data_IF_588370365175
#
_entry.id   IF_588370365175
#
_cell.length_a   1.000
_cell.length_b   1.000
_cell.length_c   1.000
_cell.angle_alpha   90.00
_cell.angle_beta   90.00
_cell.angle_gamma   90.00
#
_symmetry.space_group_name_H-M   'P 1'
#
loop_
_entity.id
_entity.type
_entity.pdbx_description
1 polymer ?
#
# COMPACT_ATOMS: atom_id res chain seq x y z
N UNK A 1 -1.45 17.95 12.18
CA UNK A 1 -0.59 17.05 11.61
C UNK A 1 -1.40 16.74 10.12
N UNK A 2 -1.32 17.15 8.73
CA UNK A 2 -2.61 16.41 7.96
C UNK A 2 -2.39 14.88 7.48
N UNK A 3 -2.89 14.70 6.68
CA UNK A 3 -3.05 12.68 6.16
C UNK A 3 -2.21 13.37 5.16
N UNK A 4 -0.88 12.18 5.06
CA UNK A 4 0.27 11.92 3.81
C UNK A 4 -0.81 12.44 2.19
N UNK A 5 -1.94 11.61 2.53
CA UNK A 5 -2.82 11.70 1.01
C UNK A 5 -3.20 13.02 0.87
N UNK A 6 -3.43 14.08 2.11
CA UNK A 6 -4.55 15.07 2.02
C UNK A 6 -3.26 16.23 1.47
N UNK A 7 -2.20 16.27 2.14
CA UNK A 7 -0.95 16.98 1.79
C UNK A 7 -0.77 16.64 0.73
N UNK A 8 -0.34 15.63 -0.06
CA UNK A 8 -0.05 15.37 -1.63
C UNK A 8 -0.91 16.07 -2.36
N UNK A 9 -1.88 16.01 -2.05
CA UNK A 9 -3.43 16.18 -2.94
C UNK A 9 -3.46 17.77 -2.91
N UNK A 10 -3.35 18.48 -2.12
CA UNK A 10 -3.05 20.23 -1.60
C UNK A 10 -1.78 20.53 -2.46
N UNK A 11 -0.67 19.87 -2.70
CA UNK A 11 0.31 20.06 -3.44
C UNK A 11 0.55 19.90 -4.96
N UNK A 12 -0.94 18.98 -5.10
CA UNK A 12 -1.25 18.56 -6.66
C UNK A 12 -1.64 19.77 -7.44
N UNK A 13 -2.48 21.02 -6.61
CA UNK A 13 -3.39 21.86 -7.53
C UNK A 13 -4.70 20.91 -7.56
N UNK A 14 -6.29 21.47 -7.45
CA UNK A 14 -7.43 21.10 -7.93
C UNK A 14 -7.37 20.07 -9.09
N UNK A 15 -6.99 20.25 -10.62
CA UNK A 15 -7.41 19.47 -11.47
C UNK A 15 -6.81 18.17 -11.40
N UNK A 16 -5.36 17.61 -10.99
CA UNK A 16 -4.63 16.85 -10.74
C UNK A 16 -5.01 16.09 -8.91
N UNK A 17 -5.33 16.77 -8.38
CA UNK A 17 -6.26 16.53 -7.21
C UNK A 17 -7.17 15.37 -7.32
N UNK A 18 -7.90 16.22 -8.25
CA UNK A 18 -9.24 15.52 -7.99
C UNK A 18 -9.27 14.64 -9.14
N UNK A 19 -8.11 14.42 -10.03
CA UNK A 19 -8.09 13.09 -11.13
C UNK A 19 -7.33 12.00 -9.98
N UNK A 20 -6.91 12.31 -9.29
CA UNK A 20 -6.34 11.44 -8.37
C UNK A 20 -7.57 10.77 -7.40
N UNK A 21 -7.91 11.38 -6.70
CA UNK A 21 -9.55 11.23 -5.65
C UNK A 21 -10.23 10.23 -6.65
N UNK A 22 -10.20 10.33 -7.97
CA UNK A 22 -11.44 9.89 -8.80
C UNK A 22 -10.37 8.34 -9.25
N UNK A 23 -9.39 8.63 -8.90
CA UNK A 23 -8.92 7.41 -9.02
C UNK A 23 -8.81 5.93 -8.24
N UNK A 24 -8.85 6.59 -6.72
CA UNK A 24 -9.17 6.19 -5.90
C UNK A 24 -10.24 5.22 -5.45
N UNK A 25 -11.54 5.76 -6.26
CA UNK A 25 -12.87 5.57 -6.06
C UNK A 25 -12.62 4.27 -7.02
N UNK A 26 -12.06 3.61 -7.63
CA UNK A 26 -12.27 2.70 -8.60
C UNK A 26 -12.15 1.66 -7.64
N UNK A 27 -13.23 0.35 -8.08
CA UNK A 27 -13.11 -0.92 -6.65
C UNK A 27 -12.24 -1.60 -6.87
N UNK A 28 -11.08 -1.78 -7.62
CA UNK A 28 -9.98 -2.53 -7.85
C UNK A 28 -8.58 -2.53 -7.10
N UNK A 29 -8.41 -3.43 -5.90
CA UNK A 29 -7.34 -3.45 -5.16
C UNK A 29 -5.85 -2.88 -6.36
N UNK A 30 -6.01 -3.50 -7.41
CA UNK A 30 -5.13 -2.82 -8.26
C UNK A 30 -4.68 -1.29 -8.25
N UNK A 31 -6.11 -0.32 -8.46
CA UNK A 31 -5.73 0.71 -7.98
C UNK A 31 -5.30 1.48 -7.14
N UNK A 32 -5.76 0.72 -5.85
CA UNK A 32 -5.26 1.21 -4.32
C UNK A 32 -3.66 0.62 -4.39
N UNK A 33 -3.45 -0.11 -5.30
CA UNK A 33 -1.55 -0.62 -4.67
C UNK A 33 -1.15 0.35 -5.73
N UNK A 34 -1.56 1.02 -7.02
CA UNK A 34 -0.62 2.18 -7.25
C UNK A 34 -0.67 3.42 -6.74
N UNK A 35 -2.10 3.70 -6.70
CA UNK A 35 -2.00 4.86 -5.84
C UNK A 35 -1.09 5.13 -4.77
N UNK A 36 -1.20 3.70 -3.55
CA UNK A 36 0.22 3.51 -2.70
C UNK A 36 1.17 3.95 -3.04
N UNK A 37 1.88 3.46 -3.83
CA UNK A 37 3.26 3.58 -4.98
C UNK A 37 3.50 5.32 -5.43
N UNK A 38 2.15 5.90 -5.80
CA UNK A 38 2.84 7.34 -6.34
C UNK A 38 2.94 8.09 -4.66
N UNK A 39 2.18 7.70 -4.06
CA UNK A 39 2.19 8.14 -2.22
C UNK A 39 4.20 8.34 -1.61
N UNK A 40 4.21 6.58 -2.08
CA UNK A 40 6.00 6.43 -1.99
C UNK A 40 6.60 7.50 -2.58
N UNK A 41 6.20 7.55 -3.79
CA UNK A 41 7.30 8.19 -4.81
C UNK A 41 7.16 9.62 -4.12
N UNK A 42 6.01 10.47 -4.54
CA UNK A 42 6.13 11.59 -3.76
C UNK A 42 6.92 11.86 -2.48
N UNK A 43 6.74 11.46 -1.22
CA UNK A 43 6.69 11.42 -0.09
C UNK A 43 8.43 11.27 -0.43
N UNK A 44 9.33 10.59 -1.06
CA UNK A 44 10.75 10.27 -1.24
C UNK A 44 11.45 11.48 -2.17
N UNK A 45 10.31 12.29 -3.41
CA UNK A 45 11.29 13.31 -4.06
C UNK A 45 10.84 14.17 -3.46
N UNK A 46 9.52 14.78 -3.03
CA UNK A 46 9.29 16.25 -2.41
C UNK A 46 9.82 16.00 -1.13
N UNK A 47 8.81 15.03 -0.18
CA UNK A 47 8.82 15.66 1.13
C UNK A 47 10.18 15.38 2.20
N UNK A 48 10.58 14.21 1.84
CA UNK A 48 11.70 13.62 2.07
C UNK A 48 12.61 12.62 1.39
N UNK A 49 14.09 12.77 1.03
CA UNK A 49 14.60 11.59 0.32
C UNK A 49 15.69 10.59 1.09
N UNK A 50 15.19 11.06 2.24
CA UNK A 50 16.46 10.38 3.45
C UNK A 50 16.05 8.56 2.71
N UNK A 51 17.22 8.05 3.35
CA UNK A 51 16.77 6.47 3.32
C UNK A 51 15.78 5.65 4.30
N UNK A 52 16.15 6.89 5.18
CA UNK A 52 15.05 6.40 6.92
C UNK A 52 13.81 6.66 6.37
N UNK A 53 12.88 7.63 5.45
CA UNK A 53 11.43 7.83 4.51
C UNK A 53 11.36 6.80 3.83
N UNK A 54 12.16 6.85 3.36
CA UNK A 54 12.19 5.19 2.17
C UNK A 54 11.98 3.98 3.10
N UNK A 55 12.55 3.85 4.29
CA UNK A 55 12.63 2.55 4.56
C UNK A 55 10.88 2.71 5.52
N UNK A 56 10.71 4.00 6.12
CA UNK A 56 9.61 3.52 6.95
C UNK A 56 8.41 3.92 6.55
N UNK A 57 8.15 4.14 4.79
CA UNK A 57 7.26 4.19 3.89
C UNK A 57 7.61 2.84 3.42
N UNK A 58 7.99 2.50 2.90
CA UNK A 58 8.15 0.84 2.78
C UNK A 58 7.77 0.07 3.81
N UNK A 59 7.77 0.03 4.88
CA UNK A 59 7.28 -0.91 5.92
C UNK A 59 5.72 -0.54 6.08
N UNK A 60 5.35 0.38 5.74
CA UNK A 60 3.42 0.93 6.09
C UNK A 60 3.11 0.52 5.48
N UNK A 61 3.48 0.59 3.81
CA UNK A 61 2.85 0.00 2.68
C UNK A 61 2.64 -1.73 2.70
N UNK A 62 3.71 -2.24 2.50
CA UNK A 62 4.34 -3.67 3.21
C UNK A 62 2.93 -4.35 3.88
N UNK A 63 3.37 -3.23 5.35
CA UNK A 63 2.13 -3.94 6.15
C UNK A 63 0.41 -3.55 5.62
N UNK A 64 0.13 -3.19 5.01
CA UNK A 64 -1.37 -2.82 4.49
C UNK A 64 -1.80 -3.35 3.23
N UNK A 65 -0.81 -4.31 2.58
CA UNK A 65 -1.21 -4.84 1.75
C UNK A 65 -1.76 -6.18 1.67
N UNK A 66 -2.95 -6.42 1.40
CA UNK A 66 -3.81 -7.81 1.67
C UNK A 66 -3.33 -9.10 1.35
N UNK A 67 -2.23 -9.11 0.00
CA UNK A 67 -1.52 -10.08 -0.52
C UNK A 67 -0.67 -10.71 0.56
N UNK A 68 -0.35 -10.57 1.59
CA UNK A 68 0.12 -11.01 2.67
C UNK A 68 -0.36 -11.92 3.77
N UNK A 69 -1.48 -11.85 3.71
CA UNK A 69 -2.79 -11.90 4.73
C UNK A 69 -2.88 -13.87 4.13
N UNK A 70 -3.27 -13.59 2.81
CA UNK A 70 -3.60 -14.52 2.52
C UNK A 70 -2.73 -15.89 2.07
N UNK A 71 -1.29 -15.42 1.98
CA UNK A 71 -0.12 -16.53 1.84
C UNK A 71 0.01 -17.41 3.15
N UNK A 72 -0.14 -16.22 4.07
CA UNK A 72 0.00 -17.61 5.30
C UNK A 72 -1.52 -18.32 5.77
N UNK A 73 -2.32 -17.59 5.67
CA UNK A 73 -3.75 -18.54 5.59
C UNK A 73 -3.48 -20.09 4.77
N UNK A 74 -3.16 -19.71 3.61
CA UNK A 74 -3.25 -20.93 2.50
C UNK A 74 -2.19 -21.93 3.06
N UNK A 75 -0.44 -21.53 3.60
CA UNK A 75 0.26 -22.53 4.02
C UNK A 75 -0.02 -23.40 5.72
N UNK A 76 -1.14 -22.70 6.13
CA UNK A 76 -1.59 -23.68 6.88
C UNK A 76 -2.30 -24.67 7.46
N UNK A 77 -3.57 -24.39 5.57
CA UNK A 77 -4.09 -25.58 5.64
C UNK A 77 -4.18 -26.40 4.86
N UNK A 78 -2.27 -26.57 4.24
CA UNK A 78 -1.04 -27.47 3.75
C UNK A 78 -0.91 -28.51 4.71
N UNK A 79 -0.32 -27.36 5.53
CA UNK A 79 0.04 -28.19 6.79
C UNK A 79 -1.02 -29.21 7.71
N UNK A 80 -1.92 -28.75 7.73
CA UNK A 80 -2.97 -29.67 8.63
C UNK A 80 -3.49 -30.97 7.70
N UNK A 81 -3.43 -30.65 6.67
CA UNK A 81 -4.12 -32.13 6.19
C UNK A 81 -2.40 -33.27 6.01
N UNK A 82 -1.17 -32.64 6.25
CA UNK A 82 -0.05 -33.36 6.22
C UNK A 82 -0.31 -34.43 7.31
N UNK A 83 -0.41 -33.83 8.56
CA UNK A 83 -0.70 -34.62 9.73
C UNK A 83 -1.41 -35.37 10.06
N UNK A 84 -2.99 -34.69 9.24
CA UNK A 84 -3.84 -36.06 9.49
C UNK A 84 -4.02 -37.37 8.96
N UNK A 85 -3.10 -37.25 7.91
CA UNK A 85 -3.01 -38.68 6.87
C UNK A 85 -1.67 -40.09 7.28
N UNK A 86 -1.14 -39.57 8.35
CA UNK A 86 0.12 -40.31 9.27
C UNK A 86 -0.23 -41.29 10.31
N UNK A 87 -1.45 -41.81 10.08
CA UNK A 87 -2.33 -42.87 11.35
C UNK A 87 -2.52 -43.98 10.48
#
# INVERSE_FOLDING_TARGET
MSLPVESMVDQMGKSAGDEFLRYLHRPDESHLQNAAQVLLIWQIVIVDGSEQNLLQWHRILTKSSPRRADYRRSGQAGARFSARNRT
#
